data_IF_937476461138
#
_entry.id   IF_937476461138
#
_cell.length_a   1.000
_cell.length_b   1.000
_cell.length_c   1.000
_cell.angle_alpha   90.00
_cell.angle_beta   90.00
_cell.angle_gamma   90.00
#
_symmetry.space_group_name_H-M   'P 1'
#
loop_
_entity.id
_entity.type
_entity.pdbx_description
1 polymer ?
#
# COMPACT_ATOMS: atom_id res chain seq x y z
N UNK A 1 32.40 -31.85 5.79
CA UNK A 1 32.19 -30.05 5.70
C UNK A 1 30.42 -30.08 5.34
N UNK A 2 30.25 -29.52 6.66
CA UNK A 2 28.44 -29.05 6.07
C UNK A 2 28.79 -28.10 5.91
N UNK A 3 28.55 -27.41 4.79
CA UNK A 3 28.47 -26.06 4.18
C UNK A 3 27.26 -24.72 5.00
N UNK A 4 27.88 -23.91 5.29
CA UNK A 4 26.26 -22.74 6.19
C UNK A 4 25.46 -22.34 5.31
N UNK A 5 24.00 -22.87 5.38
CA UNK A 5 22.71 -21.97 4.98
C UNK A 5 22.75 -20.41 4.75
N UNK A 6 23.33 -19.99 6.02
CA UNK A 6 23.26 -19.09 6.94
C UNK A 6 24.17 -17.72 6.28
N UNK A 7 25.33 -17.89 5.06
CA UNK A 7 25.81 -16.75 4.26
C UNK A 7 25.04 -16.43 2.47
N UNK A 8 24.82 -17.91 2.52
CA UNK A 8 24.05 -17.90 1.55
C UNK A 8 22.90 -17.07 0.95
N UNK A 9 21.81 -16.63 2.10
CA UNK A 9 20.65 -16.04 2.24
C UNK A 9 20.69 -14.49 2.90
N UNK A 10 21.68 -14.57 3.41
CA UNK A 10 22.60 -12.79 3.19
C UNK A 10 22.57 -12.27 2.31
N UNK A 11 24.07 -12.49 1.59
CA UNK A 11 24.13 -12.58 0.29
C UNK A 11 23.42 -12.02 -0.58
N UNK A 12 22.46 -13.57 -1.13
CA UNK A 12 21.29 -13.28 -1.54
C UNK A 12 20.61 -11.76 -1.61
N UNK A 13 20.01 -11.85 -0.30
CA UNK A 13 19.17 -10.47 -0.23
C UNK A 13 20.08 -9.06 -0.06
N UNK A 14 21.54 -9.24 -0.12
CA UNK A 14 21.92 -8.28 0.03
C UNK A 14 22.41 -7.81 -1.66
N UNK A 15 22.44 -8.83 -2.47
CA UNK A 15 21.89 -8.97 -4.07
C UNK A 15 20.87 -8.40 -4.45
N UNK A 16 19.66 -8.54 -4.32
CA UNK A 16 18.48 -8.54 -4.60
C UNK A 16 18.21 -7.23 -3.74
N UNK A 17 18.69 -6.59 -2.61
CA UNK A 17 18.34 -4.99 -2.46
C UNK A 17 19.10 -4.43 -3.47
N UNK A 18 20.61 -4.20 -3.96
CA UNK A 18 21.04 -3.82 -4.15
C UNK A 18 20.67 -3.41 -5.81
N UNK A 19 19.77 -4.47 -6.50
CA UNK A 19 19.29 -4.42 -7.69
C UNK A 19 17.64 -3.66 -8.08
N UNK A 20 17.48 -3.91 -6.26
CA UNK A 20 15.87 -3.13 -6.71
C UNK A 20 16.32 -1.45 -6.27
N UNK A 21 17.40 -1.08 -5.82
CA UNK A 21 17.51 0.07 -5.24
C UNK A 21 18.11 0.58 -6.99
N UNK A 22 18.75 -0.30 -7.80
CA UNK A 22 19.31 0.29 -8.91
C UNK A 22 17.95 0.40 -9.60
N UNK A 23 17.12 -0.43 -10.07
CA UNK A 23 15.85 -0.24 -10.53
C UNK A 23 15.00 1.12 -10.08
N UNK A 24 14.96 1.05 -8.75
CA UNK A 24 14.00 2.46 -8.77
C UNK A 24 15.07 4.09 -8.61
N UNK A 25 16.31 4.10 -8.75
CA UNK A 25 16.67 5.07 -9.33
C UNK A 25 16.73 5.17 -11.07
N UNK A 26 16.29 4.04 -11.66
CA UNK A 26 16.14 4.03 -13.44
C UNK A 26 14.33 4.28 -13.17
N UNK A 27 13.95 4.37 -12.42
CA UNK A 27 12.39 4.82 -12.29
C UNK A 27 12.14 6.13 -11.79
N UNK A 28 13.25 6.67 -11.04
CA UNK A 28 13.05 7.95 -10.90
C UNK A 28 12.86 8.98 -12.04
N UNK A 29 13.41 8.74 -13.12
CA UNK A 29 13.73 9.34 -14.35
C UNK A 29 12.26 9.33 -15.13
N UNK A 30 11.76 8.21 -15.03
CA UNK A 30 10.00 8.34 -15.56
C UNK A 30 9.04 8.74 -14.92
N UNK A 31 7.94 9.39 -15.19
CA UNK A 31 6.90 9.97 -14.56
C UNK A 31 5.69 8.77 -14.59
N UNK A 32 5.29 8.25 -13.75
CA UNK A 32 4.31 7.46 -13.40
C UNK A 32 3.34 8.20 -13.11
N UNK A 33 1.63 7.89 -13.07
CA UNK A 33 0.63 8.27 -13.17
C UNK A 33 0.11 8.14 -11.15
N UNK A 34 0.48 7.08 -11.11
CA UNK A 34 0.81 6.56 -9.69
C UNK A 34 1.54 5.37 -9.17
N UNK A 35 1.38 5.26 -7.32
CA UNK A 35 2.33 4.21 -7.54
C UNK A 35 1.82 2.98 -8.04
N UNK A 36 1.38 2.54 -8.10
CA UNK A 36 0.72 1.42 -8.61
C UNK A 36 1.71 1.06 -10.04
N UNK A 37 1.60 2.25 -10.85
CA UNK A 37 2.25 1.89 -12.29
C UNK A 37 3.70 1.94 -11.98
N UNK A 38 4.30 2.27 -10.79
CA UNK A 38 6.00 2.48 -10.17
C UNK A 38 6.42 1.11 -9.95
N UNK A 39 5.04 0.32 -9.17
CA UNK A 39 5.25 -0.85 -8.93
C UNK A 39 5.38 -2.34 -10.01
N UNK A 40 4.27 -1.93 -10.85
CA UNK A 40 4.10 -2.97 -11.96
C UNK A 40 5.73 -2.37 -12.71
N UNK A 41 5.89 -1.46 -13.10
CA UNK A 41 7.66 -0.87 -13.26
C UNK A 41 8.44 -1.76 -12.79
N UNK A 42 8.84 -1.71 -11.45
CA UNK A 42 9.68 -2.00 -10.64
C UNK A 42 10.07 -3.72 -10.53
N UNK A 43 9.12 -4.28 -10.69
CA UNK A 43 8.85 -5.69 -10.87
C UNK A 43 9.46 -6.22 -12.38
N UNK A 44 8.28 -5.46 -13.37
CA UNK A 44 8.92 -6.06 -14.67
C UNK A 44 10.07 -5.08 -14.86
N UNK A 45 10.97 -4.61 -14.34
CA UNK A 45 12.06 -4.28 -14.68
C UNK A 45 13.35 -5.51 -13.92
N UNK A 46 13.16 -5.35 -12.77
CA UNK A 46 13.66 -6.57 -11.57
C UNK A 46 13.68 -8.43 -12.38
N UNK A 47 12.14 -8.33 -13.05
CA UNK A 47 12.58 -9.63 -13.72
C UNK A 47 13.27 -9.52 -14.68
N UNK A 48 12.87 -8.85 -15.80
CA UNK A 48 13.95 -8.07 -16.81
C UNK A 48 15.45 -8.73 -16.43
N UNK A 49 16.31 -7.93 -15.55
CA UNK A 49 17.70 -8.15 -14.82
C UNK A 49 17.84 -9.30 -14.46
N UNK A 50 17.19 -10.33 -14.08
CA UNK A 50 16.85 -11.13 -13.88
C UNK A 50 17.20 -12.50 -14.80
N UNK A 51 16.36 -12.06 -16.18
CA UNK A 51 16.86 -12.66 -17.60
C UNK A 51 17.65 -11.95 -18.28
N UNK A 52 18.74 -11.57 -17.58
CA UNK A 52 19.91 -10.86 -17.86
C UNK A 52 20.23 -9.44 -19.34
N UNK A 53 18.97 -9.21 -19.52
CA UNK A 53 18.43 -7.77 -20.03
C UNK A 53 19.58 -6.33 -19.65
N UNK A 54 20.02 -6.04 -20.41
CA UNK A 54 20.73 -4.79 -20.16
C UNK A 54 20.45 -3.27 -20.46
N UNK A 55 20.63 -2.20 -19.80
CA UNK A 55 19.71 -1.04 -20.07
C UNK A 55 19.70 -0.05 -21.55
N UNK A 56 20.05 -1.07 -22.23
CA UNK A 56 19.97 -0.57 -23.80
C UNK A 56 18.53 -1.49 -24.22
N UNK A 57 18.53 -2.41 -23.76
CA UNK A 57 17.67 -3.32 -24.11
C UNK A 57 16.37 -2.74 -23.36
N UNK A 58 16.44 -2.47 -22.27
CA UNK A 58 15.33 -2.08 -21.17
C UNK A 58 14.66 -1.08 -21.38
N UNK A 59 15.66 0.07 -22.08
CA UNK A 59 14.74 2.02 -22.52
C UNK A 59 14.16 1.77 -23.21
N UNK A 60 13.84 1.00 -24.39
CA UNK A 60 13.39 0.84 -25.94
C UNK A 60 12.13 0.04 -25.58
N UNK A 61 12.03 -0.84 -24.34
CA UNK A 61 10.98 -1.91 -24.59
C UNK A 61 10.17 -0.98 -23.40
N UNK A 62 10.29 -0.32 -22.27
CA UNK A 62 9.98 0.30 -21.34
C UNK A 62 8.75 1.96 -22.01
N UNK A 63 9.84 2.45 -23.24
CA UNK A 63 9.38 3.41 -23.75
C UNK A 63 7.49 2.71 -24.58
N UNK A 64 7.99 1.65 -25.29
CA UNK A 64 7.33 0.97 -25.88
C UNK A 64 6.29 0.87 -24.93
N UNK A 65 6.03 0.18 -24.18
CA UNK A 65 5.34 -0.13 -22.87
C UNK A 65 4.56 0.49 -21.78
N UNK A 66 4.34 1.74 -22.31
CA UNK A 66 3.05 2.87 -21.35
C UNK A 66 1.71 1.91 -21.28
N UNK A 67 1.30 1.26 -22.00
CA UNK A 67 0.14 0.61 -21.69
C UNK A 67 0.22 -0.42 -21.04
N UNK A 68 1.30 -1.01 -21.04
CA UNK A 68 1.54 -2.27 -20.10
C UNK A 68 1.49 -1.95 -18.95
N UNK A 69 1.82 -0.50 -17.93
CA UNK A 69 2.68 -0.39 -16.82
C UNK A 69 1.21 0.20 -16.38
N UNK A 70 -0.21 0.28 -17.22
CA UNK A 70 -1.55 0.81 -16.60
C UNK A 70 -2.11 -0.38 -15.10
N UNK A 71 -2.18 0.56 -14.11
CA UNK A 71 -2.24 -0.28 -12.50
C UNK A 71 -3.67 -1.42 -12.93
N UNK A 72 -3.70 -2.40 -12.86
CA UNK A 72 -5.15 -3.19 -12.68
C UNK A 72 -5.60 -2.37 -11.22
N UNK A 73 -6.52 -1.60 -11.60
CA UNK A 73 -7.64 -1.07 -10.37
C UNK A 73 -7.76 -2.83 -9.74
N UNK A 74 -7.60 -2.30 -8.38
CA UNK A 74 -7.77 -3.32 -7.14
C UNK A 74 -9.76 -3.60 -7.69
N UNK A 75 -9.84 -4.51 -7.48
CA UNK A 75 -11.15 -5.00 -7.37
C UNK A 75 -11.58 -5.82 -5.54
N UNK A 76 -12.86 -5.72 -5.26
CA UNK A 76 -12.80 -6.11 -4.32
C UNK A 76 -13.02 -7.81 -4.40
N UNK A 77 -12.48 -8.51 -3.27
CA UNK A 77 -12.34 -9.67 -3.93
C UNK A 77 -13.49 -10.34 -3.64
N UNK A 78 -13.89 -11.62 -4.51
CA UNK A 78 -15.09 -12.39 -4.48
C UNK A 78 -15.25 -13.36 -3.13
N UNK A 79 -14.35 -13.55 -2.00
CA UNK A 79 -14.35 -13.89 -0.66
C UNK A 79 -14.32 -12.71 0.27
N UNK A 80 -14.66 -11.70 0.32
CA UNK A 80 -14.38 -10.33 0.97
C UNK A 80 -15.51 -10.95 2.20
N UNK A 81 -14.60 -10.55 3.28
CA UNK A 81 -15.57 -10.31 4.37
C UNK A 81 -15.52 -8.92 4.89
N UNK A 82 -17.05 -8.11 4.56
CA UNK A 82 -16.98 -6.75 4.68
C UNK A 82 -17.25 -6.82 6.60
N UNK A 83 -17.38 -5.51 6.59
CA UNK A 83 -17.84 -5.16 8.33
C UNK A 83 -19.36 -5.43 8.23
N UNK A 84 -19.50 -6.04 9.27
CA UNK A 84 -20.98 -5.90 9.29
C UNK A 84 -21.44 -4.80 9.62
N UNK A 85 -22.92 -4.52 9.75
CA UNK A 85 -23.13 -2.90 10.34
C UNK A 85 -23.37 -3.13 11.66
N UNK A 86 -23.37 -3.84 12.32
CA UNK A 86 -23.04 -3.59 13.75
C UNK A 86 -22.29 -4.01 14.68
N UNK A 87 -21.22 -4.33 13.94
CA UNK A 87 -19.69 -4.68 14.10
C UNK A 87 -18.61 -2.73 13.41
N UNK A 88 -19.76 -1.75 13.17
CA UNK A 88 -18.73 -0.65 12.65
C UNK A 88 -19.13 0.24 13.88
N UNK A 89 -17.32 1.27 14.10
CA UNK A 89 -17.15 2.11 14.59
C UNK A 89 -17.07 3.45 13.96
N UNK A 90 -18.28 4.39 13.93
CA UNK A 90 -17.80 5.78 13.01
C UNK A 90 -16.62 6.64 13.48
N UNK A 91 -15.65 7.07 12.59
CA UNK A 91 -14.55 7.61 12.50
C UNK A 91 -15.09 9.27 12.01
N UNK A 92 -14.42 10.32 12.56
CA UNK A 92 -15.26 11.77 12.59
C UNK A 92 -13.76 11.90 11.40
N UNK A 93 -13.54 11.03 10.31
CA UNK A 93 -12.75 11.27 8.95
C UNK A 93 -13.68 12.03 7.83
N UNK A 94 -13.26 13.30 7.29
CA UNK A 94 -13.98 13.87 6.51
C UNK A 94 -13.35 15.14 5.63
N UNK A 95 -12.12 14.24 5.09
CA UNK A 95 -11.11 14.79 3.83
C UNK A 95 -11.77 14.91 2.31
N UNK A 96 -11.43 16.17 1.84
CA UNK A 96 -11.60 16.41 0.60
C UNK A 96 -10.30 15.91 -0.38
N UNK A 97 -10.55 15.25 -0.96
CA UNK A 97 -9.47 15.00 -2.76
C UNK A 97 -9.39 15.74 -3.76
N UNK A 98 -8.55 16.19 -4.23
CA UNK A 98 -9.00 16.63 -6.08
C UNK A 98 -8.92 15.36 -7.20
N UNK A 99 -9.35 15.87 -8.30
CA UNK A 99 -9.68 14.85 -9.09
C UNK A 99 -8.54 13.94 -9.32
N UNK A 100 -7.44 14.29 -9.16
CA UNK A 100 -5.97 13.71 -9.71
C UNK A 100 -6.22 13.00 -8.48
N UNK A 101 -5.92 12.93 -6.92
CA UNK A 101 -5.96 12.15 -6.20
C UNK A 101 -7.30 11.09 -6.22
N UNK A 102 -8.53 11.44 -6.59
CA UNK A 102 -9.59 10.52 -6.70
C UNK A 102 -9.37 9.62 -8.04
N UNK A 103 -8.85 10.09 -8.72
CA UNK A 103 -8.51 9.05 -9.95
C UNK A 103 -7.59 8.19 -9.47
N UNK A 104 -6.32 8.03 -8.33
CA UNK A 104 -5.54 7.31 -7.65
C UNK A 104 -6.64 6.84 -6.40
N UNK A 105 -7.41 7.44 -5.98
CA UNK A 105 -7.86 6.33 -5.06
C UNK A 105 -9.01 5.43 -5.84
N UNK A 106 -9.25 5.70 -6.89
CA UNK A 106 -10.41 5.36 -7.89
C UNK A 106 -9.40 3.42 -8.19
N UNK A 107 -8.04 3.47 -8.68
CA UNK A 107 -7.27 2.47 -8.72
C UNK A 107 -7.04 1.25 -7.41
N UNK A 108 -6.96 1.82 -6.63
CA UNK A 108 -7.20 1.31 -5.23
C UNK A 108 -5.66 0.82 -4.68
N UNK A 109 -5.10 -0.56 -4.38
CA UNK A 109 -4.23 -1.28 -3.94
C UNK A 109 -3.91 -2.27 -4.10
N UNK A 110 -3.47 -3.04 -4.55
CA UNK A 110 -3.19 -4.66 -4.59
C UNK A 110 -2.01 -5.35 -3.78
N UNK A 111 -1.95 -6.08 -3.34
CA UNK A 111 -0.66 -6.53 -2.46
C UNK A 111 0.46 -7.27 -3.20
N UNK A 112 1.59 -6.66 -3.56
CA UNK A 112 2.31 -7.87 -4.09
C UNK A 112 3.00 -8.74 -3.66
N UNK A 113 2.91 -8.60 -2.87
CA UNK A 113 3.48 -10.17 -1.97
C UNK A 113 2.27 -10.15 -0.99
N UNK A 114 2.74 -11.61 0.20
CA UNK A 114 1.40 -11.82 0.79
C UNK A 114 1.94 -10.90 2.07
N UNK A 115 3.15 -10.58 2.38
CA UNK A 115 3.90 -9.93 3.48
C UNK A 115 3.24 -8.16 3.22
N UNK A 116 2.49 -8.17 2.33
CA UNK A 116 2.02 -6.47 2.05
C UNK A 116 0.09 -6.67 2.80
N UNK A 117 0.33 -6.10 3.75
CA UNK A 117 -0.74 -6.35 4.26
C UNK A 117 -1.88 -5.84 3.98
N UNK A 118 -2.21 -4.89 2.99
CA UNK A 118 -3.47 -4.51 2.80
C UNK A 118 -3.92 -4.35 1.07
N UNK A 119 -5.51 -4.82 0.82
CA UNK A 119 -5.52 -4.54 -0.64
C UNK A 119 -7.00 -3.53 -0.01
N UNK A 120 -7.07 -2.34 -1.32
CA UNK A 120 -7.54 -1.89 -0.91
C UNK A 120 -8.28 -1.47 -2.39
N UNK A 121 -9.52 -1.26 -2.01
CA UNK A 121 -10.64 -1.51 -3.15
C UNK A 121 -11.73 -0.11 -3.27
N UNK A 122 -12.09 0.89 -4.33
CA UNK A 122 -13.02 1.40 -4.73
C UNK A 122 -13.90 0.66 -5.49
N UNK A 123 -14.99 0.34 -4.51
CA UNK A 123 -16.49 -0.23 -5.39
C UNK A 123 -17.52 1.07 -4.93
N UNK A 124 -18.09 1.46 -6.22
CA UNK A 124 -19.36 2.60 -5.98
C UNK A 124 -18.88 3.61 -5.23
N UNK A 125 -19.20 3.69 -4.23
CA UNK A 125 -18.90 4.78 -3.36
C UNK A 125 -18.33 4.65 -2.08
N UNK A 126 -17.78 3.35 -2.32
CA UNK A 126 -17.25 2.48 -0.95
C UNK A 126 -15.69 2.06 -1.25
N UNK A 127 -14.94 2.47 -0.42
CA UNK A 127 -13.31 2.68 -0.27
C UNK A 127 -13.02 1.57 0.38
N UNK A 128 -13.11 0.33 0.41
CA UNK A 128 -12.61 -0.72 1.91
C UNK A 128 -10.88 -1.05 1.68
N UNK A 129 -11.13 -1.40 3.05
CA UNK A 129 -9.34 -2.06 3.08
C UNK A 129 -9.39 -3.02 3.70
N UNK A 130 -9.06 -4.16 3.21
CA UNK A 130 -9.02 -5.33 3.45
C UNK A 130 -7.30 -5.87 3.87
N UNK A 131 -7.23 -6.47 4.84
CA UNK A 131 -5.94 -7.12 5.01
C UNK A 131 -6.12 -8.43 4.16
N UNK A 132 -4.88 -8.25 3.92
CA UNK A 132 -4.69 -9.03 2.31
C UNK A 132 -4.40 -10.79 2.43
N UNK A 133 -4.02 -10.55 3.96
CA UNK A 133 -4.08 -12.43 4.16
C UNK A 133 -5.66 -12.96 4.27
N UNK A 134 -6.55 -12.45 5.06
CA UNK A 134 -7.11 -12.64 6.02
C UNK A 134 -8.84 -12.31 5.06
N UNK A 135 -8.85 -11.44 3.87
CA UNK A 135 -9.35 -10.91 3.49
C UNK A 135 -10.48 -10.17 4.31
N UNK A 136 -10.18 -9.76 5.86
CA UNK A 136 -11.15 -8.96 6.17
C UNK A 136 -11.37 -7.50 5.92
N UNK A 137 -12.65 -6.71 5.82
CA UNK A 137 -12.42 -5.41 5.82
C UNK A 137 -12.07 -4.75 7.54
N UNK A 138 -11.21 -4.00 7.24
CA UNK A 138 -11.18 -3.10 8.60
C UNK A 138 -11.32 -1.89 9.04
N UNK A 139 -11.15 -1.13 7.52
CA UNK A 139 -11.77 -0.03 7.35
C UNK A 139 -12.78 0.57 6.12
N UNK A 140 -13.40 1.12 6.37
CA UNK A 140 -14.61 1.54 4.89
C UNK A 140 -14.83 3.09 5.35
N UNK A 141 -14.54 3.84 3.90
CA UNK A 141 -14.89 4.91 3.85
C UNK A 141 -15.63 5.37 2.75
N UNK A 142 -17.05 6.07 2.75
CA UNK A 142 -17.94 6.28 1.83
C UNK A 142 -17.81 7.91 1.48
N UNK A 143 -16.98 7.67 0.08
CA UNK A 143 -16.78 8.66 -0.70
C UNK A 143 -17.77 9.41 -1.71
N UNK A 144 -18.06 10.36 -1.56
CA UNK A 144 -18.95 11.33 -2.73
C UNK A 144 -17.89 12.21 -3.63
N UNK A 145 -18.32 11.48 -4.94
CA UNK A 145 -17.62 12.79 -5.84
C UNK A 145 -18.49 13.85 -6.53
N UNK A 146 -17.36 14.46 -5.97
CA UNK A 146 -17.31 16.44 -6.41
C UNK A 146 -17.63 16.86 -8.00
N UNK A 147 -17.73 18.49 -8.27
CA UNK A 147 -16.97 18.81 -9.43
C UNK A 147 -15.68 18.40 -9.89
N UNK A 148 -15.18 18.83 -9.03
CA UNK A 148 -13.49 19.47 -8.72
C UNK A 148 -12.56 17.91 -7.94
N UNK A 149 -13.53 16.43 -7.68
CA UNK A 149 -12.62 15.76 -6.89
C UNK A 149 -13.69 15.00 -6.32
N UNK A 150 -13.12 14.83 -4.86
CA UNK A 150 -13.98 13.89 -4.21
C UNK A 150 -14.03 14.43 -2.69
N UNK A 151 -15.04 13.85 -1.86
CA UNK A 151 -14.92 14.02 -0.12
C UNK A 151 -15.65 12.66 0.19
N UNK A 152 -14.48 12.18 1.54
CA UNK A 152 -15.62 11.39 2.66
C UNK A 152 -16.76 11.82 3.27
N UNK A 153 -17.47 11.48 2.67
CA UNK A 153 -19.11 11.69 3.93
C UNK A 153 -18.92 10.77 5.12
N UNK A 154 -18.45 9.63 4.95
CA UNK A 154 -18.52 8.80 6.60
C UNK A 154 -17.29 7.74 6.26
N UNK A 155 -16.47 7.48 7.48
CA UNK A 155 -15.61 6.65 7.76
C UNK A 155 -16.55 5.66 8.76
N UNK A 156 -15.49 4.57 8.60
CA UNK A 156 -16.16 3.38 9.58
C UNK A 156 -15.01 2.41 10.08
N UNK A 157 -14.54 1.78 11.20
CA UNK A 157 -13.71 0.99 11.62
C UNK A 157 -14.09 -0.21 12.18
N UNK A 158 -13.67 -1.08 11.95
CA UNK A 158 -14.41 -2.63 12.52
C UNK A 158 -13.94 -2.51 14.16
N UNK A 159 -14.97 -2.98 14.73
CA UNK A 159 -15.26 -2.81 16.52
C UNK A 159 -14.36 -3.90 16.55
N UNK A 160 -14.16 -4.95 16.15
CA UNK A 160 -12.83 -6.37 17.06
C UNK A 160 -11.91 -5.50 16.46
N UNK A 161 -11.25 -4.59 15.56
CA UNK A 161 -10.00 -3.89 15.39
C UNK A 161 -10.27 -3.13 16.61
N UNK A 162 -10.82 -2.18 16.89
CA UNK A 162 -10.55 -1.51 18.17
C UNK A 162 -10.48 -2.44 19.62
N UNK A 163 -11.04 -3.26 19.64
CA UNK A 163 -10.66 -4.14 21.04
C UNK A 163 -9.71 -5.25 20.77
N UNK A 164 -8.88 -5.30 19.84
CA UNK A 164 -7.53 -6.33 19.78
C UNK A 164 -6.67 -5.93 20.57
N UNK A 165 -6.40 -4.76 20.96
CA UNK A 165 -5.39 -4.11 21.36
C UNK A 165 -5.77 -3.11 22.03
N UNK A 166 -5.01 -1.99 23.90
CA UNK A 166 -5.43 -1.51 24.30
C UNK A 166 -5.33 0.28 23.90
N UNK A 167 -4.24 0.35 22.93
CA UNK A 167 -3.85 1.74 22.05
C UNK A 167 -4.96 1.49 21.01
N UNK A 168 -5.85 1.20 20.36
CA UNK A 168 -6.93 1.10 19.38
C UNK A 168 -7.38 2.22 20.20
N UNK A 169 -7.63 3.24 20.13
CA UNK A 169 -8.95 3.71 19.78
C UNK A 169 -9.42 4.80 18.81
N UNK A 170 -10.56 5.19 18.29
CA UNK A 170 -11.07 5.70 17.05
C UNK A 170 -10.09 6.89 16.64
N UNK A 171 -9.72 7.66 17.76
CA UNK A 171 -8.71 8.49 17.25
C UNK A 171 -7.33 8.06 16.47
N UNK A 172 -6.83 6.92 17.18
CA UNK A 172 -5.88 6.29 16.18
C UNK A 172 -6.15 5.60 14.89
N UNK A 173 -7.41 5.16 14.88
CA UNK A 173 -7.57 4.50 13.91
C UNK A 173 -8.29 5.31 12.48
N UNK A 174 -8.12 6.80 13.30
CA UNK A 174 -8.65 7.92 12.19
C UNK A 174 -7.47 8.39 11.40
N UNK A 175 -6.20 8.60 12.31
CA UNK A 175 -4.84 8.56 12.09
C UNK A 175 -4.31 7.62 10.86
N UNK A 176 -4.41 6.50 11.34
CA UNK A 176 -4.30 4.82 10.60
C UNK A 176 -5.24 5.14 9.29
N UNK A 177 -5.94 5.26 9.02
CA UNK A 177 -7.10 5.56 7.99
C UNK A 177 -6.24 6.90 7.06
N UNK A 178 -6.22 7.88 7.20
CA UNK A 178 -5.93 9.04 7.05
C UNK A 178 -4.03 8.25 5.86
N UNK A 179 -3.74 7.92 7.36
CA UNK A 179 -1.85 7.45 6.54
C UNK A 179 -1.94 6.12 5.23
N UNK A 180 -3.21 5.52 5.87
CA UNK A 180 -3.26 4.15 4.41
C UNK A 180 -3.97 5.02 3.62
N UNK A 181 -4.84 6.05 3.14
CA UNK A 181 -4.89 6.69 2.26
C UNK A 181 -4.03 7.68 1.58
N UNK A 182 -3.34 8.74 2.30
CA UNK A 182 -2.39 9.30 2.06
C UNK A 182 -0.56 8.37 1.47
N UNK A 183 -0.93 7.75 2.00
CA UNK A 183 0.80 7.22 1.87
C UNK A 183 0.68 6.04 0.96
N UNK A 184 -0.08 5.16 0.91
CA UNK A 184 -0.66 3.76 0.31
C UNK A 184 -1.21 4.27 -1.33
N UNK A 185 -2.54 5.06 -1.14
CA UNK A 185 -2.86 5.30 -2.53
C UNK A 185 -2.10 7.00 -3.39
N UNK A 186 -2.00 7.24 -2.18
CA UNK A 186 -1.61 9.13 -2.93
C UNK A 186 -0.36 8.85 -3.27
N UNK A 187 0.35 8.37 -2.62
CA UNK A 187 2.06 8.37 -2.57
C UNK A 187 2.68 9.60 -1.67
N UNK A 188 1.54 10.40 -0.77
CA UNK A 188 2.51 11.22 -0.08
C UNK A 188 3.34 11.23 0.79
N UNK A 189 4.33 12.07 1.13
CA UNK A 189 5.58 11.85 2.62
C UNK A 189 4.91 11.68 3.47
N UNK A 190 4.08 11.15 3.84
CA UNK A 190 3.31 11.39 5.15
C UNK A 190 3.92 9.98 6.49
N UNK A 191 4.24 10.75 7.51
CA UNK A 191 4.61 10.03 8.97
C UNK A 191 3.91 8.92 9.24
N UNK A 192 4.42 7.84 9.68
CA UNK A 192 3.38 6.73 10.11
C UNK A 192 2.99 7.24 11.78
N UNK A 193 1.96 7.25 11.74
CA UNK A 193 1.17 7.41 13.09
C UNK A 193 1.46 6.42 14.11
N UNK A 194 2.39 6.83 15.12
CA UNK A 194 2.61 5.62 15.98
C UNK A 194 1.30 6.21 17.16
N UNK A 195 0.48 4.87 17.60
CA UNK A 195 -0.32 5.41 19.12
C UNK A 195 0.25 6.14 20.12
N UNK A 196 -0.05 6.33 21.05
CA UNK A 196 0.37 6.54 22.09
C UNK A 196 0.93 5.64 22.96
N UNK A 197 1.92 6.32 24.00
CA UNK A 197 2.31 5.19 24.67
C UNK A 197 3.59 4.57 23.76
N UNK A 198 3.85 3.97 22.89
CA UNK A 198 5.15 3.60 21.81
C UNK A 198 5.86 4.01 21.43
N UNK A 199 7.37 3.91 22.43
CA UNK A 199 7.90 4.87 22.31
C UNK A 199 9.02 4.22 22.17
N UNK A 200 9.68 2.97 22.26
CA UNK A 200 10.82 2.22 21.68
C UNK A 200 10.98 2.00 20.67
N UNK A 201 11.96 2.61 19.83
CA UNK A 201 12.16 2.31 18.33
C UNK A 201 11.77 0.32 17.47
N UNK A 202 12.20 -0.31 18.44
CA UNK A 202 12.57 -1.51 17.99
C UNK A 202 10.65 -2.03 17.69
N UNK A 203 9.75 -1.50 18.64
CA UNK A 203 8.15 -1.38 19.12
C UNK A 203 7.48 -0.78 17.79
N UNK A 204 7.55 0.46 17.83
CA UNK A 204 7.60 1.39 16.19
C UNK A 204 7.70 0.49 15.50
N UNK A 205 9.27 0.14 15.67
CA UNK A 205 9.25 -0.77 13.64
C UNK A 205 8.90 -1.91 13.56
N UNK A 206 8.61 -2.58 14.44
CA UNK A 206 7.86 -4.16 14.55
C UNK A 206 6.03 -3.83 14.47
N UNK A 207 5.43 -3.01 15.22
CA UNK A 207 4.16 -1.93 14.80
C UNK A 207 4.02 -1.81 13.39
N UNK A 208 4.97 -0.94 12.64
CA UNK A 208 4.88 -0.27 11.18
C UNK A 208 4.75 -1.50 10.40
N UNK A 209 5.80 -2.61 10.78
CA UNK A 209 5.80 -3.65 10.10
C UNK A 209 4.59 -4.86 9.96
N UNK A 210 4.15 -4.90 10.99
CA UNK A 210 2.66 -5.92 11.03
C UNK A 210 1.99 -5.02 10.75
N UNK A 211 1.65 -3.81 10.56
CA UNK A 211 0.45 -2.89 10.30
C UNK A 211 0.52 -2.84 8.99
N UNK A 212 1.59 -2.45 7.97
CA UNK A 212 1.66 -1.86 6.65
C UNK A 212 2.24 -3.41 5.88
N UNK A 213 3.09 -3.71 6.42
CA UNK A 213 4.16 -4.87 5.82
C UNK A 213 5.00 -4.53 5.11
N UNK A 214 6.28 -4.87 4.93
CA UNK A 214 7.69 -4.59 4.58
C UNK A 214 7.95 -3.67 2.99
N UNK A 215 7.17 -3.86 2.26
CA UNK A 215 7.08 -3.54 0.67
C UNK A 215 6.68 -2.28 0.88
N UNK A 216 5.18 -2.30 1.16
CA UNK A 216 4.65 -0.75 1.86
C UNK A 216 5.04 0.30 2.62
N UNK A 217 6.18 -0.06 3.16
CA UNK A 217 7.09 1.14 4.01
C UNK A 217 8.23 1.87 2.75
N UNK A 218 8.24 3.11 2.42
CA UNK A 218 9.21 3.41 1.68
C UNK A 218 10.13 3.63 2.83
N UNK A 219 11.67 3.52 2.69
CA UNK A 219 12.84 3.59 3.57
C UNK A 219 12.87 5.26 3.21
N UNK A 220 12.63 5.91 4.95
CA UNK A 220 12.77 7.32 5.50
C UNK A 220 13.90 8.09 5.04
#
# INVERSE_FOLDING_TARGET
MKLEPAKNQREFSQAENALRKKIREILKGLVFANTGEHRVAEEWLYQKFLAGWTKPEIFPALRGKKQIFRPQKAVQPQDARLMPRGQRVSLNYHPEFSNSEFEKLSFGLLPSVPEDKWLISLDDEHLCFFRSGTRVCLYEAKVQKLAHGCRVKGAWVDRGFLEQNEWNSPAYAERLLDYLIRRLLLGAAVAFPYPAGVQKALDRSMLRLGLVGKNLIPEE
#
